data_IF_133608835112
#
_entry.id   IF_133608835112
#
_cell.length_a   1.000
_cell.length_b   1.000
_cell.length_c   1.000
_cell.angle_alpha   90.00
_cell.angle_beta   90.00
_cell.angle_gamma   90.00
#
_symmetry.space_group_name_H-M   'P 1'
#
loop_
_entity.id
_entity.type
_entity.pdbx_description
1 polymer ?
#
# COMPACT_ATOMS: atom_id res chain seq x y z
N UNK A 1 23.08 -9.21 11.73
CA UNK A 1 22.58 -9.23 13.27
C UNK A 1 21.34 -9.83 13.52
N UNK A 2 20.24 -9.68 12.51
CA UNK A 2 18.93 -9.82 12.48
C UNK A 2 18.87 -11.28 11.09
N UNK A 3 20.25 -11.37 10.72
CA UNK A 3 20.26 -12.40 9.34
C UNK A 3 19.58 -13.53 9.46
N UNK A 4 19.58 -14.43 11.11
CA UNK A 4 18.64 -16.16 10.89
C UNK A 4 17.30 -15.70 11.33
N UNK A 5 16.89 -14.48 11.87
CA UNK A 5 15.44 -14.08 11.91
C UNK A 5 15.06 -13.71 10.11
N UNK A 6 15.69 -13.22 9.44
CA UNK A 6 15.31 -13.12 7.44
C UNK A 6 15.18 -14.58 7.46
N UNK A 7 16.38 -15.20 7.54
CA UNK A 7 16.19 -16.64 7.07
C UNK A 7 14.84 -17.14 7.42
N UNK A 8 14.51 -17.20 8.77
CA UNK A 8 12.98 -18.35 9.46
C UNK A 8 12.46 -17.94 8.68
N UNK A 9 11.89 -16.26 8.49
CA UNK A 9 10.86 -15.06 7.35
C UNK A 9 10.47 -15.69 6.45
N UNK A 10 11.88 -16.24 5.56
CA UNK A 10 12.04 -16.66 4.53
C UNK A 10 11.16 -18.00 4.49
N UNK A 11 11.79 -18.48 5.08
CA UNK A 11 11.63 -20.38 5.27
C UNK A 11 10.32 -20.77 5.34
N UNK A 12 9.62 -19.65 6.19
CA UNK A 12 8.08 -19.92 6.68
C UNK A 12 7.21 -18.84 6.01
N UNK A 13 7.90 -18.57 5.22
CA UNK A 13 7.05 -17.68 3.62
C UNK A 13 6.33 -16.75 4.31
N UNK A 14 6.52 -16.02 5.61
CA UNK A 14 5.97 -14.49 6.38
C UNK A 14 6.23 -13.63 5.49
N UNK A 15 4.90 -12.92 4.88
CA UNK A 15 5.10 -11.54 4.37
C UNK A 15 5.30 -10.89 5.76
N UNK A 16 6.17 -9.35 5.16
CA UNK A 16 6.36 -8.44 6.61
C UNK A 16 5.46 -7.07 5.72
N UNK A 17 4.98 -6.63 6.84
CA UNK A 17 4.28 -5.30 6.95
C UNK A 17 5.15 -4.19 7.41
N UNK A 18 5.35 -3.14 6.49
CA UNK A 18 5.92 -1.84 6.70
C UNK A 18 5.34 -0.83 6.88
N UNK A 19 5.49 0.22 8.37
CA UNK A 19 5.02 1.10 8.67
C UNK A 19 5.85 2.16 8.37
N UNK A 20 5.67 3.30 7.68
CA UNK A 20 7.34 4.17 7.39
C UNK A 20 6.45 5.51 7.53
N UNK A 21 6.75 5.49 8.81
CA UNK A 21 6.58 6.94 9.89
C UNK A 21 7.75 6.64 10.83
N UNK A 22 8.20 7.84 10.75
CA UNK A 22 8.57 8.69 12.10
C UNK A 22 8.36 10.18 12.72
N UNK A 23 8.80 9.75 13.86
CA UNK A 23 8.25 11.08 14.78
C UNK A 23 9.14 11.90 15.28
N UNK A 24 9.68 12.54 13.61
CA UNK A 24 10.62 13.19 13.40
C UNK A 24 9.60 15.04 13.42
N UNK A 25 10.58 15.87 13.41
CA UNK A 25 9.76 17.45 13.68
C UNK A 25 10.04 17.11 11.57
N UNK A 26 11.07 17.01 11.00
CA UNK A 26 10.73 16.87 9.35
C UNK A 26 10.07 15.87 8.93
N UNK A 27 9.44 15.53 8.74
CA UNK A 27 8.42 14.05 8.25
C UNK A 27 8.79 13.70 6.89
N UNK A 28 9.16 14.60 6.35
CA UNK A 28 9.52 14.42 4.69
C UNK A 28 10.91 13.70 4.56
N UNK A 29 11.99 14.49 5.33
CA UNK A 29 13.24 13.43 5.03
C UNK A 29 13.56 12.32 6.04
N UNK A 30 12.50 12.07 7.18
CA UNK A 30 12.01 11.42 7.55
C UNK A 30 11.51 9.95 6.89
N UNK A 31 10.22 9.92 6.26
CA UNK A 31 9.64 8.87 5.54
C UNK A 31 10.91 8.76 4.34
N UNK A 32 11.49 9.81 3.89
CA UNK A 32 12.14 9.22 2.81
C UNK A 32 13.64 8.28 3.12
N UNK A 33 13.99 8.23 4.67
CA UNK A 33 14.97 7.66 5.24
C UNK A 33 14.41 6.65 5.88
N UNK A 34 13.38 5.96 5.72
CA UNK A 34 12.53 5.11 6.25
C UNK A 34 12.14 4.54 4.52
N UNK A 35 11.95 4.93 3.83
CA UNK A 35 11.86 4.20 2.36
C UNK A 35 13.27 3.70 2.06
N UNK A 36 14.41 4.90 1.85
CA UNK A 36 15.52 4.00 1.95
C UNK A 36 15.99 2.86 2.68
N UNK A 37 15.36 2.53 3.99
CA UNK A 37 15.89 1.65 4.53
C UNK A 37 15.22 0.10 4.17
N UNK A 38 13.80 0.64 3.55
CA UNK A 38 13.06 -0.56 2.90
C UNK A 38 13.62 -0.97 1.50
N UNK A 39 13.99 -0.33 1.17
CA UNK A 39 14.89 0.01 -0.29
C UNK A 39 15.80 -1.27 -0.42
N UNK A 40 16.87 -1.05 0.62
CA UNK A 40 17.78 -1.86 1.34
C UNK A 40 17.35 -3.05 1.81
N UNK A 41 16.20 -3.37 2.19
CA UNK A 41 15.93 -4.35 3.34
C UNK A 41 15.37 -5.21 1.94
N UNK A 42 14.61 -4.61 0.81
CA UNK A 42 14.00 -5.67 -0.23
C UNK A 42 15.33 -5.92 -0.98
N UNK A 43 16.28 -5.09 -1.15
CA UNK A 43 17.82 -6.15 -1.83
C UNK A 43 18.55 -6.43 -1.33
N UNK A 44 18.53 -7.18 0.55
CA UNK A 44 18.57 -8.00 0.87
C UNK A 44 18.45 -9.04 0.83
N UNK A 45 16.94 -9.13 1.03
CA UNK A 45 15.50 -9.85 1.30
C UNK A 45 14.68 -10.21 0.42
N UNK A 46 15.17 -10.29 -1.28
CA UNK A 46 14.67 -10.43 -2.49
C UNK A 46 12.98 -11.04 -2.36
N UNK A 47 13.57 -12.40 -1.71
CA UNK A 47 12.01 -13.21 -1.40
C UNK A 47 11.09 -13.24 -0.53
N UNK A 48 11.36 -12.01 0.27
CA UNK A 48 10.65 -12.12 1.50
C UNK A 48 9.64 -10.84 1.16
N UNK A 49 8.13 -11.58 0.58
CA UNK A 49 7.45 -10.46 0.13
C UNK A 49 6.97 -9.30 1.86
N UNK A 50 7.10 -8.08 0.68
CA UNK A 50 6.65 -7.05 1.39
C UNK A 50 5.36 -5.99 1.21
N UNK A 51 4.71 -5.75 2.44
CA UNK A 51 3.21 -4.83 2.46
C UNK A 51 3.89 -3.66 2.74
N UNK A 52 3.49 -2.25 2.13
CA UNK A 52 3.60 -0.94 2.66
C UNK A 52 2.41 -0.82 2.99
N UNK A 53 1.98 -0.76 4.33
CA UNK A 53 1.02 0.08 5.11
C UNK A 53 0.63 1.28 5.30
N UNK A 54 -0.78 1.65 5.19
CA UNK A 54 -1.00 2.98 5.52
C UNK A 54 -1.24 4.09 4.38
N UNK A 55 -1.12 3.47 3.17
CA UNK A 55 -1.11 3.87 2.32
C UNK A 55 0.53 4.05 1.30
N UNK A 56 0.30 4.83 0.35
CA UNK A 56 1.98 4.95 -0.22
C UNK A 56 2.72 6.03 -0.24
N UNK A 57 1.69 7.12 1.05
CA UNK A 57 3.32 8.49 1.36
C UNK A 57 1.88 8.31 2.54
N UNK A 58 2.50 9.24 3.90
CA UNK A 58 1.54 9.47 5.15
C UNK A 58 0.44 10.56 4.05
N UNK A 59 -0.58 10.43 5.00
CA UNK A 59 -1.53 11.61 4.39
C UNK A 59 -1.57 13.17 4.78
N UNK A 60 -0.23 13.26 5.62
CA UNK A 60 0.11 14.52 5.72
C UNK A 60 0.96 15.24 4.87
N UNK A 61 1.36 14.33 4.16
CA UNK A 61 2.50 14.82 3.35
C UNK A 61 2.36 14.75 1.50
N UNK A 62 1.38 14.55 1.35
CA UNK A 62 1.33 13.66 0.41
C UNK A 62 1.16 14.71 -0.98
N UNK A 63 0.29 16.03 -0.43
CA UNK A 63 0.37 17.30 -1.13
C UNK A 63 1.29 18.29 -1.20
N UNK A 64 2.37 17.99 -0.51
CA UNK A 64 3.74 18.37 -0.28
C UNK A 64 4.69 17.95 -1.16
N UNK A 65 5.17 16.67 -0.92
CA UNK A 65 6.14 15.98 -1.62
C UNK A 65 5.31 14.77 -2.72
N UNK A 66 4.42 14.83 -3.46
CA UNK A 66 3.78 13.86 -3.87
C UNK A 66 4.00 12.40 -3.91
N UNK A 67 4.22 11.55 -4.85
CA UNK A 67 5.10 10.18 -4.66
C UNK A 67 6.48 10.07 -5.33
N UNK A 68 7.09 10.10 -4.02
CA UNK A 68 8.56 9.46 -4.81
C UNK A 68 8.86 8.73 -5.78
N UNK A 69 9.60 8.53 -6.94
CA UNK A 69 10.24 7.67 -8.04
C UNK A 69 10.49 6.69 -7.54
N UNK A 70 11.58 6.72 -6.33
CA UNK A 70 12.25 5.40 -5.90
C UNK A 70 11.02 4.51 -5.46
N UNK A 71 9.72 4.91 -4.60
CA UNK A 71 8.70 4.39 -4.40
C UNK A 71 7.97 3.75 -5.80
N UNK A 72 7.43 4.47 -6.98
CA UNK A 72 7.22 3.69 -7.85
C UNK A 72 8.05 2.77 -8.20
N UNK A 73 9.34 2.87 -8.57
CA UNK A 73 10.09 1.92 -8.88
C UNK A 73 10.08 0.88 -7.69
N UNK A 74 10.37 0.80 -6.47
CA UNK A 74 10.18 -0.39 -5.49
C UNK A 74 8.67 -1.14 -5.81
N UNK A 75 7.65 -0.39 -6.11
CA UNK A 75 6.73 -1.14 -6.31
C UNK A 75 6.56 -1.91 -7.63
N UNK A 76 7.68 -1.92 -8.63
CA UNK A 76 7.69 -2.71 -9.98
C UNK A 76 8.08 -3.79 -9.47
N UNK A 77 8.76 -4.21 -8.40
CA UNK A 77 9.10 -5.23 -7.51
C UNK A 77 8.38 -6.54 -7.43
N UNK A 78 7.66 -7.37 -7.86
CA UNK A 78 7.06 -8.81 -7.29
C UNK A 78 6.79 -8.87 -6.48
N UNK A 79 7.41 -8.73 -5.36
CA UNK A 79 7.52 -9.01 -3.84
C UNK A 79 7.27 -7.99 -2.99
N UNK A 80 6.91 -6.76 -3.61
CA UNK A 80 6.96 -5.45 -3.07
C UNK A 80 5.50 -4.92 -3.23
N UNK A 81 4.13 -4.78 -2.29
CA UNK A 81 2.76 -4.28 -2.64
C UNK A 81 2.75 -3.06 -1.19
N UNK A 82 1.54 -2.55 -1.90
CA UNK A 82 1.29 -1.27 -1.24
C UNK A 82 -0.34 -1.48 -0.84
N UNK A 83 -0.80 -1.16 0.22
CA UNK A 83 -1.99 -0.65 0.76
C UNK A 83 -2.27 0.88 -0.08
N UNK A 84 -3.55 0.64 -0.78
CA UNK A 84 -4.55 1.57 -0.98
C UNK A 84 -5.21 1.92 0.33
N UNK A 85 -5.10 3.08 1.09
CA UNK A 85 -5.68 3.52 2.20
C UNK A 85 -6.57 4.75 1.80
N UNK A 86 -7.50 5.11 1.72
CA UNK A 86 -8.28 6.00 0.76
C UNK A 86 -9.73 6.74 1.53
N UNK A 87 -9.38 7.55 2.60
CA UNK A 87 -10.31 8.77 2.56
C UNK A 87 -9.20 9.92 3.15
N UNK A 88 -8.11 9.99 4.25
CA UNK A 88 -7.75 10.79 4.92
C UNK A 88 -7.22 11.75 4.31
N UNK A 89 -6.96 11.79 3.01
CA UNK A 89 -6.87 13.24 2.30
C UNK A 89 -7.28 13.85 0.87
N UNK A 90 -8.32 13.57 1.05
CA UNK A 90 -9.30 14.13 0.29
C UNK A 90 -10.65 14.42 0.68
N UNK A 91 -11.56 16.02 0.10
CA UNK A 91 -11.96 16.91 1.29
C UNK A 91 -13.43 15.81 1.01
N UNK A 92 -13.67 15.49 0.10
CA UNK A 92 -15.23 14.99 -0.28
C UNK A 92 -15.08 13.83 -1.15
N UNK A 93 -16.01 13.00 -0.74
CA UNK A 93 -16.84 11.95 -1.33
C UNK A 93 -17.45 11.94 -2.73
N UNK A 94 -17.06 11.45 -3.72
CA UNK A 94 -16.35 9.98 -4.30
C UNK A 94 -14.65 9.86 -4.27
N UNK A 95 -14.11 11.44 -3.85
CA UNK A 95 -12.71 11.75 -3.55
C UNK A 95 -11.85 11.37 -5.01
N UNK A 96 -12.40 12.22 -6.10
CA UNK A 96 -11.95 11.85 -7.70
C UNK A 96 -9.81 11.90 -7.47
N UNK A 97 -9.62 12.96 -6.88
CA UNK A 97 -8.31 13.24 -7.18
C UNK A 97 -7.53 11.89 -6.48
N UNK A 98 -7.94 10.86 -5.34
CA UNK A 98 -7.69 9.67 -5.19
C UNK A 98 -7.93 8.46 -6.12
N UNK A 99 -9.30 8.76 -6.86
CA UNK A 99 -9.49 7.98 -7.98
C UNK A 99 -8.16 8.22 -9.03
N UNK A 100 -8.08 9.50 -9.45
CA UNK A 100 -6.90 9.60 -10.29
C UNK A 100 -5.58 9.22 -9.81
N UNK A 101 -5.25 9.36 -8.57
CA UNK A 101 -3.94 8.44 -7.84
C UNK A 101 -3.76 7.22 -8.21
N UNK A 102 -5.01 6.62 -8.08
CA UNK A 102 -5.54 5.23 -7.96
C UNK A 102 -4.78 4.84 -9.46
N UNK A 103 -5.85 5.26 -10.34
CA UNK A 103 -5.87 5.45 -11.87
C UNK A 103 -4.04 4.97 -12.02
N UNK A 104 -3.61 6.40 -11.85
CA UNK A 104 -1.78 6.62 -11.72
C UNK A 104 -1.18 5.48 -11.77
N UNK A 105 -0.98 4.74 -10.38
CA UNK A 105 -0.41 3.80 -9.99
C UNK A 105 -0.42 2.80 -10.51
N UNK A 106 -1.83 2.25 -10.37
CA UNK A 106 -2.22 1.06 -11.31
C UNK A 106 -1.68 1.07 -12.96
N UNK A 107 -1.69 2.30 -14.09
CA UNK A 107 -1.15 2.46 -14.63
C UNK A 107 0.66 2.60 -14.69
N UNK A 108 0.86 2.66 -13.90
CA UNK A 108 2.61 2.93 -13.86
C UNK A 108 3.15 1.95 -13.44
N UNK A 109 2.60 0.97 -12.11
CA UNK A 109 3.33 -0.32 -11.62
C UNK A 109 2.51 -1.65 -11.88
N UNK A 110 1.19 -1.66 -12.04
CA UNK A 110 0.58 -2.37 -12.16
C UNK A 110 -0.62 -3.22 -10.84
N UNK A 111 -1.47 -3.23 -11.19
CA UNK A 111 -2.58 -3.61 -10.31
C UNK A 111 -1.95 -4.97 -9.49
N UNK A 112 -1.55 -6.00 -9.56
CA UNK A 112 -0.64 -6.67 -8.85
C UNK A 112 0.03 -6.50 -7.49
N UNK A 113 0.31 -5.41 -7.29
CA UNK A 113 1.11 -4.34 -6.43
C UNK A 113 0.40 -3.87 -5.38
N UNK A 114 -0.72 -3.94 -5.65
CA UNK A 114 -1.68 -3.38 -4.39
C UNK A 114 -2.78 -3.86 -4.39
N UNK A 115 -2.86 -3.91 -2.35
CA UNK A 115 -4.15 -4.36 -1.70
C UNK A 115 -4.92 -2.93 -1.31
N UNK A 116 -5.63 -3.52 -0.92
CA UNK A 116 -6.88 -2.46 -0.20
C UNK A 116 -6.93 -2.87 1.45
N UNK A 117 -7.11 -1.47 2.16
CA UNK A 117 -7.29 -1.82 3.86
C UNK A 117 -7.85 -0.16 3.94
N UNK A 118 -8.95 -0.85 4.69
CA UNK A 118 -9.99 0.80 5.68
C UNK A 118 -9.46 1.23 6.66
N UNK A 119 -8.26 0.69 7.75
CA UNK A 119 -7.62 1.43 8.79
C UNK A 119 -8.95 1.60 9.56
N UNK A 120 -10.17 1.13 9.47
CA UNK A 120 -10.69 1.16 10.82
C UNK A 120 -10.34 -0.06 12.45
N UNK A 121 -10.70 0.19 13.02
CA UNK A 121 -11.69 1.62 13.22
C UNK A 121 -11.32 3.61 13.72
N UNK A 122 -9.88 3.78 13.25
CA UNK A 122 -9.17 5.22 13.04
C UNK A 122 -9.75 5.50 11.79
N UNK A 123 -10.13 5.34 10.81
CA UNK A 123 -10.51 5.82 9.54
C UNK A 123 -12.10 6.29 10.02
N UNK A 124 -13.25 5.83 10.46
CA UNK A 124 -14.16 6.15 11.19
C UNK A 124 -14.25 7.23 12.12
N UNK A 125 -13.61 7.00 12.79
CA UNK A 125 -13.65 8.65 12.95
C UNK A 125 -13.35 10.19 13.03
N UNK A 126 -13.11 9.99 11.61
CA UNK A 126 -12.15 11.38 11.02
C UNK A 126 -12.37 11.44 9.54
N UNK A 127 -12.71 10.50 8.45
CA UNK A 127 -12.59 10.33 7.21
C UNK A 127 -13.49 9.95 6.19
N UNK A 128 -14.06 8.62 6.69
CA UNK A 128 -15.36 8.29 5.64
C UNK A 128 -15.38 7.33 6.38
N UNK A 129 -17.02 6.37 6.13
CA UNK A 129 -17.41 5.63 6.16
C UNK A 129 -16.98 4.12 6.05
N UNK A 130 -16.95 2.88 6.74
CA UNK A 130 -16.52 1.67 6.11
C UNK A 130 -16.89 1.36 4.61
N UNK A 131 -18.36 1.44 4.73
CA UNK A 131 -18.95 1.95 2.63
C UNK A 131 -18.45 2.67 1.79
N UNK A 132 -17.85 3.74 2.33
CA UNK A 132 -17.22 4.66 1.32
C UNK A 132 -15.92 4.02 0.90
N UNK A 133 -14.86 3.51 1.88
CA UNK A 133 -13.61 3.38 1.67
C UNK A 133 -13.67 1.82 0.92
N UNK A 134 -14.80 1.10 0.73
CA UNK A 134 -14.98 0.07 -0.42
C UNK A 134 -15.42 0.44 -1.86
N UNK A 135 -16.21 1.52 -1.63
CA UNK A 135 -16.79 1.65 -2.62
C UNK A 135 -15.89 2.58 -3.54
N UNK A 136 -15.04 3.34 -2.81
CA UNK A 136 -14.01 4.62 -3.54
C UNK A 136 -13.45 3.53 -4.72
N UNK A 137 -13.44 2.34 -4.61
CA UNK A 137 -12.72 1.36 -5.34
C UNK A 137 -13.54 0.49 -6.48
N UNK A 138 -14.32 0.25 -5.31
CA UNK A 138 -15.60 -0.93 -6.15
C UNK A 138 -16.37 -0.14 -6.71
N UNK A 139 -16.75 0.78 -6.52
CA UNK A 139 -17.85 1.54 -7.32
C UNK A 139 -17.53 2.83 -8.41
N UNK A 140 -16.12 3.32 -7.67
CA UNK A 140 -16.31 4.63 -8.15
C UNK A 140 -14.83 4.20 -9.00
N UNK A 141 -14.03 3.63 -8.68
CA UNK A 141 -12.84 3.25 -9.80
C UNK A 141 -12.96 2.70 -11.04
N UNK A 142 -14.13 3.68 -12.34
CA UNK A 142 -14.75 2.93 -13.39
C UNK A 142 -13.42 2.70 -13.85
N UNK A 143 -12.35 2.89 -14.04
CA UNK A 143 -11.49 2.50 -15.09
C UNK A 143 -10.78 1.55 -14.75
N UNK A 144 -10.99 0.76 -13.66
CA UNK A 144 -10.38 -0.51 -13.33
C UNK A 144 -11.45 -2.18 -13.99
N UNK A 145 -11.33 -3.13 -14.38
CA UNK A 145 -12.42 -4.14 -14.61
C UNK A 145 -12.53 -4.52 -13.29
N UNK A 146 -13.60 -5.51 -13.37
CA UNK A 146 -14.23 -6.09 -12.24
C UNK A 146 -13.35 -6.95 -11.88
N UNK A 147 -12.02 -8.21 -12.76
CA UNK A 147 -11.17 -8.44 -12.17
C UNK A 147 -9.93 -7.86 -11.40
N UNK A 148 -9.56 -6.51 -11.90
CA UNK A 148 -8.83 -6.06 -11.35
C UNK A 148 -8.88 -4.90 -9.95
N UNK A 149 -10.48 -4.98 -9.78
CA UNK A 149 -11.45 -4.65 -8.61
C UNK A 149 -10.72 -5.63 -7.57
N UNK A 150 -11.26 -6.85 -8.13
CA UNK A 150 -11.35 -8.28 -7.36
C UNK A 150 -10.18 -8.47 -6.59
N UNK A 151 -8.66 -8.45 -7.47
CA UNK A 151 -7.42 -8.15 -7.14
C UNK A 151 -6.45 -7.72 -6.07
N UNK A 152 -7.46 -6.02 -6.16
CA UNK A 152 -7.06 -4.89 -4.73
C UNK A 152 -7.86 -5.65 -4.01
N UNK A 153 -9.09 -5.28 -3.79
CA UNK A 153 -9.67 -5.61 -2.76
C UNK A 153 -9.81 -7.00 -1.84
N UNK A 154 -8.94 -7.64 -2.46
CA UNK A 154 -8.65 -8.94 -1.52
C UNK A 154 -8.03 -10.05 -2.26
N UNK A 155 -7.67 -10.29 -3.81
CA UNK A 155 -7.02 -11.13 -4.60
C UNK A 155 -5.42 -11.20 -4.69
N UNK A 156 -5.24 -10.06 -3.87
CA UNK A 156 -3.64 -9.42 -3.70
C UNK A 156 -3.00 -10.07 -2.53
N UNK A 157 -3.82 -9.44 -1.71
CA UNK A 157 -3.83 -10.24 0.00
C UNK A 157 -4.30 -11.71 0.56
N UNK A 158 -5.13 -12.37 -0.67
CA UNK A 158 -4.47 -13.43 -0.28
C UNK A 158 -3.90 -14.24 -1.07
N UNK A 159 -3.11 -13.70 -1.92
CA UNK A 159 -2.12 -14.58 -2.45
C UNK A 159 -1.12 -14.25 -1.52
N UNK A 160 -1.04 -12.85 -0.83
CA UNK A 160 0.22 -12.87 -0.10
C UNK A 160 0.43 -13.74 1.13
N UNK A 161 -0.70 -13.92 2.04
CA UNK A 161 -1.50 -14.56 2.84
C UNK A 161 -1.43 -16.24 2.59
N UNK A 162 -1.68 -16.16 1.77
CA UNK A 162 -1.54 -17.96 1.03
C UNK A 162 -2.97 -18.50 1.49
N UNK A 163 -4.23 -17.23 1.42
CA UNK A 163 -5.47 -17.90 1.99
C UNK A 163 -6.10 -18.75 0.53
N UNK A 164 -6.49 -19.42 0.68
CA UNK A 164 -7.59 -19.81 -0.89
C UNK A 164 -8.63 -19.46 -0.67
N UNK A 165 -8.96 -19.09 -2.01
CA UNK A 165 -10.24 -17.73 -1.73
C UNK A 165 -11.71 -18.68 -2.71
N UNK A 166 -10.70 -20.12 -3.04
CA UNK A 166 -12.05 -21.24 -3.68
C UNK A 166 -13.34 -21.75 -3.08
N UNK A 167 -13.44 -21.10 -2.01
CA UNK A 167 -14.62 -22.26 -0.93
C UNK A 167 -16.31 -21.19 -1.00
#
# INVERSE_FOLDING_TARGET
KFDPLWDLVEQLRIPIWWFLDARKKDRATAFMERLHELIRWTQTHPNIPSLLTHGLVPATLIHEMGIPDELVELLKNPNTFAEFQNPAKWPEYPYPEGQDLIKRMCEEVGVESFTWGSDMPFSAGYWCTYKQSVDHIDIHCDFLSEQEKNLILGGNAARLLDIDTTK
#
